data_IF_254873665902
#
_entry.id   IF_254873665902
#
_cell.length_a   1.000
_cell.length_b   1.000
_cell.length_c   1.000
_cell.angle_alpha   90.00
_cell.angle_beta   90.00
_cell.angle_gamma   90.00
#
_symmetry.space_group_name_H-M   'P 1'
#
loop_
_entity.id
_entity.type
_entity.pdbx_description
1 polymer ?
#
# COMPACT_ATOMS: atom_id res chain seq x y z
N UNK A 1 -29.65 22.76 -45.12
CA UNK A 1 -27.87 22.61 -45.91
C UNK A 1 -26.86 22.79 -45.02
N UNK A 2 -26.20 22.28 -43.74
CA UNK A 2 -25.76 20.72 -43.58
C UNK A 2 -24.86 20.71 -42.98
N UNK A 3 -24.57 20.75 -41.62
CA UNK A 3 -23.64 20.89 -40.86
C UNK A 3 -23.10 19.43 -40.63
N UNK A 4 -21.71 19.04 -41.88
CA UNK A 4 -21.27 17.63 -41.41
C UNK A 4 -20.50 18.19 -39.84
N UNK A 5 -20.55 17.88 -39.04
CA UNK A 5 -19.98 17.44 -37.44
C UNK A 5 -18.99 16.49 -37.79
N UNK A 6 -17.84 17.01 -38.15
CA UNK A 6 -16.07 15.83 -37.89
C UNK A 6 -16.55 15.56 -36.30
N UNK A 7 -17.06 14.55 -35.73
CA UNK A 7 -16.81 13.93 -34.72
C UNK A 7 -15.45 12.78 -34.82
N UNK A 8 -14.04 13.89 -34.68
CA UNK A 8 -13.07 12.83 -34.21
C UNK A 8 -12.69 12.16 -33.14
N UNK A 9 -13.43 10.19 -33.16
CA UNK A 9 -12.82 9.56 -32.34
C UNK A 9 -11.57 9.71 -31.46
N UNK A 10 -10.93 11.16 -30.65
CA UNK A 10 -10.14 11.32 -30.05
C UNK A 10 -9.33 10.47 -28.99
N UNK A 11 -9.91 8.86 -29.01
CA UNK A 11 -9.53 7.66 -27.92
C UNK A 11 -8.47 7.24 -28.75
N UNK A 12 -8.97 6.79 -30.13
CA UNK A 12 -8.00 5.59 -30.91
C UNK A 12 -6.69 5.72 -30.81
N UNK A 13 -6.16 7.33 -31.46
CA UNK A 13 -5.10 7.64 -31.53
C UNK A 13 -4.19 7.81 -30.10
N UNK A 14 -4.69 8.12 -29.20
CA UNK A 14 -4.21 8.22 -27.90
C UNK A 14 -4.29 6.80 -27.67
N UNK A 15 -5.17 5.53 -27.28
CA UNK A 15 -4.95 4.42 -26.89
C UNK A 15 -3.52 3.59 -27.66
N UNK A 16 -3.72 4.05 -29.30
CA UNK A 16 -2.42 3.10 -30.28
C UNK A 16 -1.15 3.09 -29.39
N UNK A 17 -0.87 5.00 -29.58
CA UNK A 17 0.51 5.66 -28.84
C UNK A 17 0.79 4.75 -26.97
N UNK A 18 -0.32 4.30 -26.45
CA UNK A 18 -0.47 3.89 -25.06
C UNK A 18 -0.35 2.45 -25.47
N UNK A 19 -0.48 1.87 -26.24
CA UNK A 19 0.04 0.35 -26.28
C UNK A 19 1.05 -0.51 -26.85
N UNK A 20 1.78 0.61 -27.80
CA UNK A 20 2.89 0.62 -28.17
C UNK A 20 4.12 0.88 -26.62
N UNK A 21 3.53 1.31 -25.70
CA UNK A 21 4.23 1.81 -24.45
C UNK A 21 4.41 0.33 -23.74
N UNK A 22 3.40 -0.37 -23.58
CA UNK A 22 3.76 -1.82 -22.57
C UNK A 22 5.40 -2.52 -23.20
N UNK A 23 5.50 -2.53 -24.21
CA UNK A 23 6.91 -3.38 -25.20
C UNK A 23 8.09 -2.25 -24.51
N UNK A 24 8.11 -0.90 -24.51
CA UNK A 24 9.31 -0.10 -24.34
C UNK A 24 9.57 0.55 -22.75
N UNK A 25 8.56 0.49 -22.11
CA UNK A 25 9.05 0.62 -20.42
C UNK A 25 9.51 0.06 -19.79
N UNK A 26 9.80 -1.60 -20.07
CA UNK A 26 10.03 -2.52 -19.21
C UNK A 26 11.69 -3.41 -19.74
N UNK A 27 12.82 -2.51 -19.39
CA UNK A 27 14.18 -2.45 -18.98
C UNK A 27 14.56 -1.56 -18.25
N UNK A 28 13.88 -1.28 -16.85
CA UNK A 28 14.78 -0.28 -15.67
C UNK A 28 14.79 -0.85 -14.37
N UNK A 29 15.52 -1.32 -13.96
CA UNK A 29 16.29 -1.81 -12.76
C UNK A 29 15.76 -2.20 -11.67
N UNK A 30 14.77 -3.20 -10.80
CA UNK A 30 14.66 -3.45 -9.62
C UNK A 30 16.34 -3.44 -9.26
N UNK A 31 16.41 -2.93 -7.79
CA UNK A 31 17.62 -3.52 -7.44
C UNK A 31 17.51 -4.04 -6.11
N UNK A 32 17.37 -5.38 -6.06
CA UNK A 32 17.85 -6.51 -5.68
C UNK A 32 19.02 -6.48 -4.84
N UNK A 33 18.93 -6.28 -3.35
CA UNK A 33 20.09 -5.96 -2.62
C UNK A 33 20.35 -7.79 -2.35
N UNK A 34 21.61 -8.25 -2.93
CA UNK A 34 22.01 -9.44 -2.71
C UNK A 34 22.71 -9.12 -0.76
N UNK A 35 22.26 -9.36 0.08
CA UNK A 35 23.45 -9.89 1.11
C UNK A 35 24.11 -10.92 0.96
N UNK A 36 25.43 -11.03 1.31
CA UNK A 36 26.53 -11.68 1.22
C UNK A 36 26.59 -12.39 2.57
N UNK A 37 26.24 -13.75 2.79
CA UNK A 37 26.67 -14.59 3.69
C UNK A 37 28.57 -14.69 4.57
N UNK A 38 28.44 -13.87 5.57
CA UNK A 38 29.71 -14.35 6.23
C UNK A 38 29.54 -14.44 7.64
N UNK A 39 29.21 -15.73 8.21
CA UNK A 39 29.00 -16.15 9.40
C UNK A 39 30.75 -15.41 10.29
N UNK A 40 30.64 -14.62 11.40
CA UNK A 40 31.62 -14.92 12.09
C UNK A 40 31.03 -14.22 13.33
N UNK A 41 30.82 -15.42 14.48
CA UNK A 41 31.24 -14.81 16.13
C UNK A 41 31.18 -16.29 16.80
N UNK A 42 32.60 -16.77 17.09
CA UNK A 42 32.37 -17.18 18.27
C UNK A 42 31.75 -16.34 19.23
N UNK A 43 31.25 -17.52 20.52
CA UNK A 43 31.79 -17.36 21.94
C UNK A 43 30.70 -18.33 22.54
N UNK A 44 31.41 -19.26 23.15
CA UNK A 44 31.36 -19.66 24.39
C UNK A 44 29.94 -20.46 25.46
N UNK A 45 30.15 -21.39 25.59
CA UNK A 45 29.66 -22.36 26.14
C UNK A 45 29.18 -22.23 27.53
N UNK A 46 28.17 -22.11 28.32
CA UNK A 46 27.94 -21.98 29.60
C UNK A 46 26.51 -23.01 29.57
N UNK A 47 27.06 -24.18 30.37
CA UNK A 47 26.19 -25.27 31.29
C UNK A 47 25.06 -25.16 31.51
N UNK A 48 23.68 -25.67 30.45
CA UNK A 48 22.68 -25.12 30.92
C UNK A 48 22.10 -26.82 31.74
N UNK A 49 21.45 -26.26 33.09
CA UNK A 49 20.91 -27.17 33.71
C UNK A 49 20.00 -27.89 33.56
N UNK A 50 19.25 -29.45 33.52
CA UNK A 50 18.18 -29.79 33.32
C UNK A 50 16.93 -29.66 33.44
N UNK A 51 16.67 -28.60 34.56
CA UNK A 51 15.46 -27.86 34.41
C UNK A 51 14.81 -26.75 33.82
N UNK A 52 16.02 -26.10 32.97
CA UNK A 52 15.58 -25.08 32.29
C UNK A 52 15.25 -25.92 30.77
N UNK A 53 15.57 -27.00 30.07
CA UNK A 53 15.70 -28.21 28.95
C UNK A 53 14.07 -28.10 28.92
N UNK A 54 13.52 -28.82 30.41
CA UNK A 54 12.01 -29.30 30.35
C UNK A 54 11.13 -28.20 30.78
N UNK A 55 11.24 -26.91 30.71
CA UNK A 55 10.57 -25.28 30.84
C UNK A 55 10.06 -25.19 29.58
N UNK A 56 11.96 -24.89 28.75
CA UNK A 56 11.49 -24.80 27.36
C UNK A 56 10.98 -25.52 26.53
N UNK A 57 10.99 -26.80 26.47
CA UNK A 57 10.02 -27.56 25.72
C UNK A 57 8.72 -27.52 26.32
N UNK A 58 7.73 -27.21 27.26
CA UNK A 58 6.72 -26.74 27.67
C UNK A 58 6.39 -26.20 26.93
N UNK A 59 7.09 -24.65 27.15
CA UNK A 59 6.85 -22.88 26.51
C UNK A 59 6.92 -23.11 25.04
N UNK A 60 7.64 -23.70 24.50
CA UNK A 60 7.84 -23.97 23.11
C UNK A 60 6.60 -24.93 22.20
N UNK A 61 6.00 -25.66 23.29
CA UNK A 61 5.03 -26.69 23.00
C UNK A 61 4.21 -25.95 21.61
N UNK A 62 3.61 -26.96 20.52
CA UNK A 62 3.38 -26.70 19.32
C UNK A 62 3.53 -25.02 18.58
N UNK A 63 5.05 -24.73 18.72
CA UNK A 63 5.29 -23.89 17.64
C UNK A 63 4.90 -23.74 16.42
N UNK A 64 4.25 -22.68 15.81
CA UNK A 64 3.93 -22.81 14.82
C UNK A 64 3.01 -23.66 13.76
N UNK A 65 2.58 -24.82 14.56
CA UNK A 65 1.69 -25.46 14.19
C UNK A 65 0.16 -25.35 14.37
N UNK A 66 0.01 -23.70 15.32
CA UNK A 66 -1.75 -23.32 15.17
C UNK A 66 -1.39 -22.11 14.34
N UNK A 67 -2.65 -21.74 14.82
CA UNK A 67 -3.08 -20.31 13.79
C UNK A 67 -3.84 -20.46 12.94
N UNK A 68 -3.71 -19.48 11.70
CA UNK A 68 -4.61 -19.34 10.41
C UNK A 68 -3.51 -18.89 9.86
N UNK A 69 -3.93 -18.29 8.25
CA UNK A 69 -3.42 -17.80 6.97
C UNK A 69 -2.80 -16.31 7.47
N UNK A 70 -3.37 -15.55 8.37
CA UNK A 70 -2.66 -14.35 8.97
C UNK A 70 -1.75 -14.24 9.64
N UNK A 71 -1.81 -15.11 10.94
CA UNK A 71 -1.00 -15.23 12.21
C UNK A 71 -0.91 -16.61 12.22
N UNK A 72 0.23 -16.81 12.81
CA UNK A 72 0.67 -18.54 13.20
C UNK A 72 0.83 -17.83 15.02
N UNK A 73 -0.16 -18.98 16.02
CA UNK A 73 -0.71 -18.55 17.37
C UNK A 73 -1.37 -19.72 18.03
N UNK A 74 -0.66 -19.66 18.81
CA UNK A 74 -0.93 -20.94 19.62
C UNK A 74 -2.15 -20.55 20.43
N UNK A 75 -3.43 -19.54 20.21
CA UNK A 75 -4.65 -19.36 20.79
C UNK A 75 -5.66 -18.49 20.01
N UNK A 76 -6.81 -18.62 20.36
CA UNK A 76 -7.74 -17.95 19.90
C UNK A 76 -8.60 -17.15 20.36
N UNK A 77 -9.26 -16.05 19.84
CA UNK A 77 -9.80 -15.18 20.40
C UNK A 77 -11.33 -15.03 20.69
N UNK A 78 -11.58 -14.43 21.67
CA UNK A 78 -13.12 -14.34 21.87
C UNK A 78 -13.52 -13.24 21.26
N UNK A 79 -14.51 -12.72 20.44
CA UNK A 79 -15.15 -11.44 19.87
C UNK A 79 -15.64 -10.72 20.51
N UNK A 80 -15.05 -9.60 21.04
CA UNK A 80 -16.16 -8.66 22.15
C UNK A 80 -17.57 -8.40 22.16
N UNK A 81 -17.36 -8.22 20.40
CA UNK A 81 -19.12 -7.77 19.35
C UNK A 81 -19.89 -8.56 19.43
N UNK A 82 -19.77 -9.97 19.36
CA UNK A 82 -20.57 -11.28 19.09
C UNK A 82 -20.07 -12.51 19.84
N UNK A 83 -19.35 -12.46 21.07
CA UNK A 83 -19.02 -13.41 21.93
C UNK A 83 -18.25 -14.83 21.02
N UNK A 84 -18.46 -14.98 19.95
CA UNK A 84 -17.72 -15.96 18.95
C UNK A 84 -16.29 -15.95 18.96
N UNK A 85 -16.10 -17.22 18.81
CA UNK A 85 -14.19 -17.67 18.61
C UNK A 85 -13.72 -17.38 17.32
N UNK A 86 -12.28 -17.20 17.09
CA UNK A 86 -11.84 -17.32 16.16
C UNK A 86 -10.58 -17.34 16.09
N UNK A 87 -10.30 -17.96 15.26
CA UNK A 87 -8.44 -17.96 15.34
C UNK A 87 -7.60 -16.56 15.17
N UNK A 88 -8.23 -15.87 14.76
CA UNK A 88 -7.63 -13.66 14.94
C UNK A 88 -9.34 -12.86 14.30
N UNK A 89 -8.57 -11.56 14.89
CA UNK A 89 -9.36 -10.56 13.73
C UNK A 89 -9.88 -10.71 12.83
N UNK A 90 -9.15 -11.03 12.03
CA UNK A 90 -8.68 -10.88 10.38
C UNK A 90 -10.09 -12.03 9.80
N UNK A 91 -9.75 -13.44 10.41
CA UNK A 91 -10.71 -14.52 10.57
C UNK A 91 -11.94 -14.25 10.91
N UNK A 92 -12.42 -13.35 12.04
CA UNK A 92 -13.81 -12.76 12.44
C UNK A 92 -14.18 -11.63 11.19
N UNK A 93 -12.66 -10.97 10.57
CA UNK A 93 -13.88 -10.00 10.02
C UNK A 93 -14.10 -10.40 8.43
N UNK A 94 -13.32 -11.45 8.19
CA UNK A 94 -13.55 -12.23 6.69
C UNK A 94 -14.90 -12.80 6.86
N UNK A 95 -15.03 -13.52 7.99
CA UNK A 95 -16.30 -13.97 8.14
C UNK A 95 -17.28 -13.24 8.45
N UNK A 96 -17.75 -12.11 8.96
CA UNK A 96 -18.50 -11.40 9.14
C UNK A 96 -18.64 -10.43 8.70
N UNK A 97 -18.34 -9.79 7.36
CA UNK A 97 -18.21 -9.04 6.21
C UNK A 97 -18.22 -9.87 4.54
N UNK A 98 -18.47 -11.46 4.80
CA UNK A 98 -18.46 -11.69 3.71
C UNK A 98 -20.12 -11.67 3.19
N UNK A 99 -20.18 -11.97 1.76
CA UNK A 99 -21.24 -10.90 1.21
C UNK A 99 -22.35 -12.23 1.74
N UNK A 100 -22.21 -13.17 2.19
CA UNK A 100 -23.37 -14.35 2.42
C UNK A 100 -23.98 -13.72 3.55
N UNK A 101 -23.09 -13.00 4.56
CA UNK A 101 -23.95 -12.41 5.57
C UNK A 101 -24.70 -11.11 5.11
N UNK A 102 -26.17 -10.74 6.17
CA UNK A 102 -27.00 -10.05 6.08
C UNK A 102 -26.25 -8.97 6.42
N UNK A 103 -26.35 -7.47 5.77
CA UNK A 103 -25.88 -6.13 5.77
C UNK A 103 -25.76 -6.03 7.03
N UNK A 104 -27.22 -6.31 7.85
CA UNK A 104 -26.97 -5.80 9.35
C UNK A 104 -26.70 -6.86 10.25
N UNK A 105 -25.73 -7.51 10.11
CA UNK A 105 -24.53 -8.15 10.84
C UNK A 105 -23.91 -7.93 10.70
N UNK A 106 -22.94 -7.78 9.57
CA UNK A 106 -21.86 -7.01 9.06
C UNK A 106 -21.20 -5.93 10.45
N UNK A 107 -20.00 -6.61 10.68
CA UNK A 107 -19.14 -5.77 12.07
C UNK A 107 -17.57 -6.76 11.64
N UNK A 108 -16.60 -5.07 12.36
CA UNK A 108 -15.38 -5.75 12.46
C UNK A 108 -15.31 -5.36 14.06
N UNK A 109 -14.31 -6.48 14.33
CA UNK A 109 -13.76 -6.40 15.71
C UNK A 109 -13.04 -5.60 16.22
N UNK A 110 -13.67 -5.06 17.58
CA UNK A 110 -12.81 -3.71 18.21
C UNK A 110 -11.51 -4.17 18.44
N UNK A 111 -10.57 -4.36 17.82
CA UNK A 111 -9.35 -5.07 18.27
C UNK A 111 -8.58 -4.74 19.69
N UNK A 112 -8.58 -3.34 20.19
CA UNK A 112 -8.57 -3.23 21.61
C UNK A 112 -9.24 -3.20 22.50
N UNK A 113 -10.47 -4.30 22.11
CA UNK A 113 -11.36 -4.47 23.32
C UNK A 113 -10.79 -5.63 23.19
N UNK A 114 -10.32 -6.84 22.92
CA UNK A 114 -10.44 -8.22 22.90
C UNK A 114 -9.68 -8.44 24.72
N UNK A 115 -10.66 -9.40 25.36
CA UNK A 115 -10.48 -9.35 27.07
C UNK A 115 -10.04 -10.77 27.05
N UNK A 116 -10.27 -11.75 26.25
CA UNK A 116 -10.42 -12.96 26.69
C UNK A 116 -9.69 -13.81 25.32
N UNK A 117 -8.92 -14.63 25.12
CA UNK A 117 -8.07 -15.86 24.83
C UNK A 117 -8.25 -17.09 25.01
N UNK A 118 -8.49 -18.08 23.79
CA UNK A 118 -8.72 -19.23 24.80
C UNK A 118 -7.19 -20.50 24.16
N UNK A 119 -6.60 -20.66 24.85
CA UNK A 119 -5.37 -21.94 24.35
C UNK A 119 -5.63 -22.87 23.36
N UNK A 120 -5.11 -22.90 22.62
CA UNK A 120 -4.99 -24.22 21.45
C UNK A 120 -4.45 -25.42 21.77
N UNK A 121 -4.00 -25.68 22.78
CA UNK A 121 -3.14 -26.93 23.11
C UNK A 121 -4.00 -27.28 24.09
N UNK A 122 -4.69 -26.49 25.23
CA UNK A 122 -5.21 -27.40 26.60
C UNK A 122 -6.72 -26.83 26.80
N UNK A 123 -6.57 -26.13 25.39
CA UNK A 123 -8.54 -25.21 25.75
C UNK A 123 -8.86 -24.19 26.66
N UNK A 124 -8.36 -24.05 27.43
CA UNK A 124 -8.53 -23.22 28.44
C UNK A 124 -8.41 -21.51 27.92
N UNK A 125 -9.66 -21.18 28.52
CA UNK A 125 -9.79 -19.72 28.20
C UNK A 125 -9.34 -18.93 29.67
N UNK A 126 -8.78 -17.64 29.19
CA UNK A 126 -8.22 -16.84 30.35
C UNK A 126 -8.29 -15.20 29.37
N UNK A 127 -8.31 -14.57 30.57
CA UNK A 127 -7.55 -13.22 29.98
C UNK A 127 -6.14 -13.23 29.18
N UNK A 128 -6.45 -11.79 28.37
CA UNK A 128 -5.14 -11.79 27.08
C UNK A 128 -3.96 -11.66 28.16
N UNK A 129 -2.89 -12.50 27.92
CA UNK A 129 -1.75 -12.41 28.53
C UNK A 129 -0.55 -13.47 27.41
N UNK A 130 0.56 -13.43 27.21
CA UNK A 130 1.43 -14.12 26.78
C UNK A 130 1.41 -15.84 26.88
N UNK A 131 1.26 -15.78 27.77
CA UNK A 131 1.46 -17.51 28.51
C UNK A 131 0.19 -18.15 29.14
N UNK A 132 -0.37 -19.09 28.14
CA UNK A 132 -1.35 -20.02 28.94
C UNK A 132 -0.94 -20.21 30.79
N UNK A 133 -2.42 -19.69 31.03
CA UNK A 133 -2.23 -19.70 32.88
C UNK A 133 -2.21 -21.33 33.57
N UNK A 134 -3.13 -22.39 32.49
CA UNK A 134 -2.66 -23.62 32.56
C UNK A 134 -2.03 -24.55 32.13
N UNK A 135 -1.58 -24.43 31.13
CA UNK A 135 -0.58 -25.26 30.33
C UNK A 135 1.12 -25.11 30.04
N UNK A 136 1.01 -23.37 30.58
CA UNK A 136 2.76 -22.74 30.64
C UNK A 136 2.97 -22.53 29.21
N UNK A 137 2.21 -22.93 28.20
CA UNK A 137 2.63 -22.74 26.77
C UNK A 137 2.99 -20.89 26.63
N UNK A 138 3.97 -20.30 25.52
CA UNK A 138 3.87 -19.07 25.41
C UNK A 138 2.95 -19.64 24.36
N UNK A 139 1.70 -18.00 24.15
CA UNK A 139 0.79 -18.31 22.90
C UNK A 139 1.09 -17.43 21.32
N UNK A 140 2.17 -16.74 21.39
CA UNK A 140 2.80 -16.12 20.66
C UNK A 140 4.45 -15.45 20.52
N UNK A 141 5.28 -16.24 20.19
CA UNK A 141 6.38 -15.55 20.31
C UNK A 141 6.88 -13.80 20.31
N UNK A 142 5.92 -13.34 19.13
CA UNK A 142 5.64 -11.45 19.61
C UNK A 142 4.21 -11.72 19.90
N UNK A 143 4.27 -10.80 21.41
CA UNK A 143 3.25 -10.37 21.62
C UNK A 143 2.84 -9.35 21.80
N UNK A 144 2.12 -8.47 21.25
CA UNK A 144 1.66 -6.91 21.77
C UNK A 144 0.68 -7.10 22.68
N UNK A 145 0.61 -6.23 23.88
CA UNK A 145 -0.63 -6.12 24.48
C UNK A 145 -1.60 -5.08 24.32
N UNK A 146 -1.16 -4.31 23.80
CA UNK A 146 -1.61 -2.99 23.47
C UNK A 146 -2.63 -3.42 22.06
N UNK A 147 -2.20 -3.89 21.07
CA UNK A 147 -3.09 -4.41 19.92
C UNK A 147 -3.44 -5.78 20.46
N UNK A 148 -3.42 -6.33 21.61
CA UNK A 148 -4.13 -7.66 21.72
C UNK A 148 -3.29 -9.07 20.57
N UNK A 149 -2.38 -8.95 19.75
CA UNK A 149 -1.52 -9.51 18.99
C UNK A 149 -0.90 -10.51 19.26
N UNK A 150 -1.07 -11.77 19.19
CA UNK A 150 -0.03 -12.82 18.87
C UNK A 150 0.63 -13.55 17.49
N UNK A 151 1.92 -13.43 17.53
CA UNK A 151 2.49 -14.38 16.24
C UNK A 151 3.40 -15.27 16.53
N UNK A 152 3.67 -16.12 15.97
CA UNK A 152 4.73 -16.90 16.11
C UNK A 152 5.99 -16.66 15.22
N UNK A 153 5.29 -16.22 14.35
CA UNK A 153 6.53 -15.93 13.03
C UNK A 153 7.38 -15.05 13.25
N UNK A 154 8.06 -14.54 14.14
CA UNK A 154 8.89 -13.71 14.84
C UNK A 154 10.03 -13.23 13.10
N UNK A 155 9.99 -13.89 12.17
CA UNK A 155 10.67 -13.17 10.88
C UNK A 155 10.14 -11.80 10.15
N UNK A 156 9.14 -11.89 10.72
CA UNK A 156 8.34 -10.66 10.23
C UNK A 156 8.87 -9.34 10.68
N UNK A 157 9.73 -9.31 12.15
CA UNK A 157 10.43 -8.41 13.07
C UNK A 157 9.12 -7.59 13.55
N UNK A 158 8.37 -7.86 13.63
CA UNK A 158 6.50 -6.88 13.87
C UNK A 158 7.39 -5.96 14.94
N UNK A 159 7.06 -4.95 15.33
CA UNK A 159 7.01 -3.99 16.46
C UNK A 159 5.76 -3.07 16.75
N UNK A 160 5.42 -2.81 17.58
CA UNK A 160 4.20 -1.72 17.74
C UNK A 160 4.86 -0.47 17.80
N UNK A 161 4.06 0.77 16.91
CA UNK A 161 4.54 1.86 16.84
C UNK A 161 3.37 2.73 17.89
N UNK A 162 3.46 3.13 18.32
CA UNK A 162 2.71 4.00 19.84
C UNK A 162 2.71 4.86 18.96
N UNK A 163 3.21 6.23 17.94
CA UNK A 163 2.65 6.85 17.27
C UNK A 163 1.04 6.54 16.20
N UNK A 164 1.27 5.44 15.66
CA UNK A 164 -0.19 4.84 14.86
C UNK A 164 -1.03 3.75 15.52
N UNK A 165 -0.44 4.05 17.10
CA UNK A 165 -1.27 2.93 17.80
C UNK A 165 -1.36 1.57 18.10
N UNK A 166 -0.74 0.94 16.52
CA UNK A 166 -0.71 -0.30 15.49
C UNK A 166 0.59 -1.30 15.49
N UNK A 167 0.69 -2.23 15.21
CA UNK A 167 1.51 -3.24 15.20
C UNK A 167 1.98 -3.25 13.58
N UNK A 168 3.67 -3.15 13.48
CA UNK A 168 3.89 -2.56 11.91
C UNK A 168 4.58 -3.92 11.72
N UNK A 169 5.16 -4.60 10.75
CA UNK A 169 6.43 -5.40 10.15
C UNK A 169 7.40 -4.66 9.64
N UNK A 170 8.66 -5.52 9.63
CA UNK A 170 9.71 -5.23 9.24
C UNK A 170 10.89 -4.85 10.30
N UNK A 171 10.76 -4.43 11.05
CA UNK A 171 11.76 -4.26 12.26
C UNK A 171 11.74 -2.71 12.71
N UNK A 172 11.61 -2.26 13.67
CA UNK A 172 11.29 -0.80 14.52
C UNK A 172 12.50 0.13 13.59
N UNK A 173 13.80 -0.40 13.53
CA UNK A 173 15.22 0.13 13.52
C UNK A 173 14.80 0.72 11.74
N UNK A 174 14.07 0.12 11.01
CA UNK A 174 14.13 0.32 9.59
C UNK A 174 12.73 1.34 9.02
N UNK A 175 12.13 1.69 10.30
CA UNK A 175 10.69 2.77 9.89
C UNK A 175 11.13 3.83 11.30
N UNK A 176 10.49 4.98 10.69
CA UNK A 176 10.44 6.61 11.82
C UNK A 176 8.64 6.61 11.38
N UNK A 177 8.06 6.93 12.43
CA UNK A 177 6.95 7.42 12.35
C UNK A 177 6.78 9.18 12.47
N UNK A 178 6.53 9.53 11.00
CA UNK A 178 5.81 10.71 11.05
C UNK A 178 4.75 11.94 11.72
N UNK A 179 5.03 12.28 12.80
CA UNK A 179 3.68 13.10 13.35
C UNK A 179 3.05 13.69 12.91
N UNK A 180 3.13 14.33 12.13
CA UNK A 180 2.49 15.18 10.19
C UNK A 180 1.44 14.49 10.15
N UNK A 181 2.67 13.15 9.63
CA UNK A 181 1.68 12.32 8.64
C UNK A 181 0.95 11.29 8.88
N UNK A 182 1.13 11.04 10.45
CA UNK A 182 0.12 10.48 11.16
C UNK A 182 0.43 8.95 10.38
N UNK A 183 1.61 8.91 10.01
CA UNK A 183 2.22 6.95 9.79
C UNK A 183 3.73 6.96 9.64
N UNK A 184 3.91 5.71 10.06
CA UNK A 184 5.17 4.96 9.30
C UNK A 184 6.23 5.03 8.51
N UNK A 185 6.84 5.43 7.66
CA UNK A 185 7.52 5.25 6.40
C UNK A 185 9.10 4.61 6.73
N UNK A 186 9.36 4.04 5.61
CA UNK A 186 10.90 3.37 5.71
C UNK A 186 12.04 4.68 6.39
N UNK A 187 13.15 4.25 7.03
CA UNK A 187 14.11 5.01 7.62
C UNK A 187 14.49 6.20 5.87
N UNK A 188 14.70 5.28 4.93
CA UNK A 188 15.30 5.98 3.65
C UNK A 188 14.15 7.47 3.58
N UNK A 189 13.37 7.03 4.03
CA UNK A 189 12.60 8.33 3.71
C UNK A 189 12.25 9.54 4.73
N UNK A 190 13.29 9.52 5.68
CA UNK A 190 13.01 10.29 6.91
C UNK A 190 12.90 11.83 6.46
N UNK A 191 13.79 12.24 5.60
CA UNK A 191 14.11 13.39 5.55
C UNK A 191 13.58 13.80 3.40
N UNK A 192 13.26 12.93 3.15
CA UNK A 192 12.79 13.38 1.19
C UNK A 192 10.95 12.73 1.04
N UNK A 193 10.89 12.41 2.11
CA UNK A 193 9.21 12.62 2.16
C UNK A 193 8.32 13.81 1.60
N UNK A 194 7.24 13.29 0.60
CA UNK A 194 6.20 14.69 0.65
C UNK A 194 5.94 14.53 1.96
N UNK A 195 5.83 15.42 3.33
CA UNK A 195 5.78 15.15 4.17
C UNK A 195 3.86 15.95 4.21
N UNK A 196 3.12 15.30 3.91
CA UNK A 196 1.53 15.65 4.01
C UNK A 196 0.72 15.21 5.06
N UNK A 197 -0.09 16.10 5.50
CA UNK A 197 -0.91 16.08 6.71
C UNK A 197 -2.19 15.24 6.86
N UNK A 198 -1.81 13.53 6.92
CA UNK A 198 -3.13 12.74 7.41
C UNK A 198 -3.08 11.70 5.79
N UNK A 199 -1.81 11.67 5.29
CA UNK A 199 -1.31 11.13 4.03
C UNK A 199 -1.58 9.55 4.04
N UNK A 200 -1.90 9.06 5.29
CA UNK A 200 -3.00 7.74 4.79
C UNK A 200 -4.51 7.25 5.55
N UNK A 201 -4.81 8.75 6.23
CA UNK A 201 -6.07 8.54 6.46
C UNK A 201 -7.05 9.14 5.66
N UNK A 202 -7.40 8.56 4.61
CA UNK A 202 -8.44 8.36 3.25
C UNK A 202 -8.34 7.27 2.85
N UNK A 203 -9.30 7.11 2.31
CA UNK A 203 -9.90 5.99 1.44
C UNK A 203 -8.94 6.00 0.10
N UNK A 204 -8.31 4.42 -0.64
CA UNK A 204 -7.73 4.58 -1.81
C UNK A 204 -8.85 5.07 -2.92
N UNK A 205 -8.85 5.78 -3.65
CA UNK A 205 -9.63 6.32 -5.03
C UNK A 205 -9.76 5.37 -6.17
N UNK A 206 -9.21 4.56 -5.76
CA UNK A 206 -9.47 3.21 -7.11
C UNK A 206 -10.36 2.18 -6.35
N UNK A 207 -9.91 1.71 -5.18
CA UNK A 207 -11.00 0.19 -4.15
C UNK A 207 -11.62 1.08 -3.63
N UNK A 208 -11.60 2.25 -3.03
CA UNK A 208 -11.94 2.73 -1.73
C UNK A 208 -12.60 2.09 -0.38
N UNK A 209 -11.68 1.31 -0.08
CA UNK A 209 -10.31 0.80 0.59
C UNK A 209 -10.14 1.87 2.05
N UNK A 210 -10.20 2.17 3.12
CA UNK A 210 -9.36 2.78 3.95
C UNK A 210 -7.98 2.72 3.98
N UNK A 211 -7.06 3.29 3.56
CA UNK A 211 -5.32 2.37 3.54
C UNK A 211 -4.80 3.01 4.98
N UNK A 212 -5.30 3.29 6.13
CA UNK A 212 -4.39 3.08 7.13
C UNK A 212 -4.61 1.73 7.74
N UNK A 213 -5.83 1.14 7.87
CA UNK A 213 -6.04 0.06 8.23
C UNK A 213 -5.64 -1.53 7.44
N UNK A 214 -5.49 -0.94 6.25
CA UNK A 214 -5.72 -1.90 5.09
C UNK A 214 -4.35 -2.64 5.32
N UNK A 215 -4.70 -3.81 5.14
CA UNK A 215 -3.71 -4.98 4.61
C UNK A 215 -2.62 -4.72 3.60
N UNK A 216 -3.07 -4.27 2.65
CA UNK A 216 -2.98 -4.19 1.51
C UNK A 216 -1.42 -2.79 1.53
N UNK A 217 -0.28 -3.27 0.67
CA UNK A 217 0.88 -2.74 0.70
C UNK A 217 0.75 -0.88 0.11
N UNK A 218 0.44 -0.02 0.79
CA UNK A 218 0.79 1.45 0.16
C UNK A 218 1.91 1.70 -0.64
N UNK A 219 1.17 2.97 -1.48
CA UNK A 219 2.81 3.37 -2.36
C UNK A 219 2.47 5.05 -2.08
N UNK A 220 3.45 5.93 -1.90
CA UNK A 220 3.37 7.37 -2.39
C UNK A 220 3.43 7.78 -3.57
N UNK A 221 2.77 8.32 -4.09
CA UNK A 221 2.45 8.81 -5.75
C UNK A 221 3.52 10.01 -5.45
N UNK A 222 4.07 10.49 -6.74
CA UNK A 222 5.27 11.78 -7.32
C UNK A 222 4.73 12.59 -6.60
N UNK A 223 3.12 13.12 -6.64
CA UNK A 223 2.22 14.12 -6.23
C UNK A 223 2.23 14.26 -4.73
N UNK A 224 2.22 12.99 -4.61
CA UNK A 224 2.48 12.81 -2.35
C UNK A 224 1.36 12.71 -2.24
N UNK A 225 0.00 12.20 -3.32
CA UNK A 225 -0.89 11.04 -2.58
C UNK A 225 -0.57 10.05 -2.71
N UNK A 226 -1.14 9.20 -1.41
CA UNK A 226 -1.37 7.58 -1.03
C UNK A 226 -1.87 6.79 -1.71
N UNK A 227 -1.81 5.42 -2.87
CA UNK A 227 -3.08 4.45 -2.90
C UNK A 227 -2.02 3.11 -2.49
N UNK A 228 -3.00 2.60 -2.60
CA UNK A 228 -2.67 1.13 -2.60
C UNK A 228 -1.65 0.54 -3.49
N UNK A 229 -0.79 -0.16 -3.77
CA UNK A 229 0.59 -0.62 -4.47
C UNK A 229 -0.35 -1.41 -5.48
N UNK A 230 -1.15 -2.26 -5.34
CA UNK A 230 -2.03 -3.17 -6.54
C UNK A 230 -3.20 -2.05 -7.01
N UNK A 231 -3.46 -1.24 -6.34
CA UNK A 231 -4.29 -0.09 -7.40
C UNK A 231 -3.42 0.37 -8.32
N UNK A 232 -1.92 1.17 -8.15
CA UNK A 232 -1.32 1.74 -8.89
C UNK A 232 -1.01 1.03 -10.14
N UNK A 233 -1.06 -0.70 -10.29
CA UNK A 233 -0.27 -1.56 -10.89
C UNK A 233 -1.97 -1.60 -11.76
N UNK A 234 -2.83 -1.57 -11.13
CA UNK A 234 -4.16 -1.91 -11.69
C UNK A 234 -4.55 -0.70 -12.82
N UNK A 235 -3.88 0.67 -12.08
CA UNK A 235 -4.04 1.51 -13.48
C UNK A 235 -3.29 1.35 -14.19
N UNK A 236 -2.07 1.13 -14.65
CA UNK A 236 -1.10 1.00 -15.37
C UNK A 236 -1.46 0.07 -16.39
N UNK A 237 -2.15 -1.08 -16.07
CA UNK A 237 -2.65 -2.09 -17.09
C UNK A 237 -3.46 -2.02 -17.51
N UNK A 238 -4.52 -0.71 -17.32
CA UNK A 238 -5.78 0.00 -18.05
C UNK A 238 -5.48 1.21 -18.22
N UNK A 239 -3.75 1.32 -18.67
CA UNK A 239 -3.58 2.74 -19.16
C UNK A 239 -3.61 4.74 -18.47
N UNK A 240 -4.19 4.10 -17.29
CA UNK A 240 -4.13 5.29 -16.82
C UNK A 240 -2.92 5.42 -15.59
N UNK A 241 -2.33 6.86 -15.74
CA UNK A 241 -0.99 7.45 -15.67
C UNK A 241 -1.50 8.96 -14.88
N UNK A 242 -2.60 9.59 -14.67
CA UNK A 242 -2.83 10.28 -13.84
C UNK A 242 -3.19 10.01 -13.09
N UNK A 243 -3.20 10.40 -11.79
CA UNK A 243 -3.02 10.38 -10.18
C UNK A 243 -4.72 10.93 -10.30
N UNK A 244 -5.81 10.01 -9.51
CA UNK A 244 -7.23 10.41 -9.17
C UNK A 244 -7.72 11.09 -8.72
N UNK A 245 -6.46 11.99 -7.86
CA UNK A 245 -6.98 13.06 -7.15
C UNK A 245 -6.46 14.23 -7.57
N UNK A 246 -6.13 14.58 -8.55
CA UNK A 246 -4.93 15.54 -8.98
C UNK A 246 -4.75 15.69 -10.57
N UNK A 247 -4.91 14.41 -10.65
CA UNK A 247 -4.65 14.32 -12.20
C UNK A 247 -2.82 14.75 -12.76
N UNK A 248 -2.02 14.74 -11.76
CA UNK A 248 -0.65 14.89 -11.57
C UNK A 248 -0.36 13.23 -12.43
N UNK A 249 1.14 13.18 -13.28
CA UNK A 249 1.57 11.71 -13.75
C UNK A 249 1.70 11.43 -12.75
N UNK A 250 1.65 9.60 -12.57
CA UNK A 250 1.70 9.26 -11.23
C UNK A 250 3.24 8.42 -11.46
N UNK A 251 4.14 8.20 -12.60
CA UNK A 251 5.35 7.72 -13.35
C UNK A 251 5.91 8.90 -14.40
N UNK A 252 7.10 8.57 -14.65
CA UNK A 252 7.95 9.28 -15.90
C UNK A 252 6.97 8.83 -17.14
N UNK A 253 6.94 10.01 -17.63
CA UNK A 253 5.99 9.76 -19.52
C UNK A 253 7.12 10.61 -20.16
N UNK A 254 8.32 10.79 -19.91
CA UNK A 254 9.04 11.12 -20.71
C UNK A 254 8.96 10.61 -22.49
N UNK A 255 9.44 9.23 -22.32
CA UNK A 255 8.76 8.98 -23.64
C UNK A 255 7.50 8.67 -24.00
N UNK A 256 6.84 8.76 -23.50
CA UNK A 256 5.79 9.10 -24.01
C UNK A 256 5.21 10.52 -24.60
N UNK A 257 5.68 11.80 -23.84
CA UNK A 257 5.99 12.63 -24.54
C UNK A 257 7.26 13.01 -25.51
N UNK A 258 7.68 12.73 -25.89
CA UNK A 258 8.98 12.03 -27.21
C UNK A 258 7.56 11.47 -28.18
N UNK A 259 7.21 10.25 -28.07
CA UNK A 259 6.50 9.82 -29.32
C UNK A 259 5.35 11.12 -29.72
N UNK A 260 4.80 11.98 -28.55
CA UNK A 260 3.72 12.92 -29.09
C UNK A 260 4.60 14.06 -29.99
N UNK A 261 5.54 14.75 -29.69
CA UNK A 261 6.67 14.98 -29.95
C UNK A 261 6.92 14.78 -31.72
N UNK A 262 6.99 13.29 -31.96
CA UNK A 262 6.94 12.99 -33.02
C UNK A 262 6.08 13.08 -34.09
N UNK A 263 4.50 12.73 -33.03
CA UNK A 263 3.72 12.65 -34.04
C UNK A 263 3.15 14.48 -34.43
N UNK A 264 3.48 15.43 -33.51
CA UNK A 264 3.30 16.70 -34.08
C UNK A 264 3.64 16.90 -35.10
N UNK A 265 5.21 16.65 -34.92
CA UNK A 265 5.85 17.00 -36.39
C UNK A 265 5.42 16.26 -37.57
N UNK A 266 5.01 14.97 -37.26
CA UNK A 266 4.41 14.49 -38.40
C UNK A 266 3.32 15.23 -39.14
N UNK A 267 2.48 16.14 -38.27
CA UNK A 267 0.93 15.98 -38.32
C UNK A 267 1.00 17.97 -38.51
N UNK A 268 1.38 18.55 -39.64
CA UNK A 268 1.28 20.35 -39.65
C UNK A 268 0.05 20.69 -39.61
N UNK A 269 -0.41 21.75 -38.49
CA UNK A 269 -1.63 22.29 -38.39
C UNK A 269 -1.80 22.60 -39.72
N UNK A 270 -3.15 23.13 -40.19
CA UNK A 270 -3.93 23.11 -41.15
C UNK A 270 -3.61 25.07 -41.15
N UNK A 271 -3.78 25.65 -42.59
CA UNK A 271 -3.61 26.93 -42.51
C UNK A 271 -4.58 28.04 -41.78
N UNK A 272 -5.51 27.69 -41.17
CA UNK A 272 -6.17 28.00 -40.58
C UNK A 272 -6.22 28.50 -38.66
N UNK A 273 -5.57 27.32 -38.70
CA UNK A 273 -5.07 26.65 -37.02
C UNK A 273 -3.47 27.25 -37.08
N UNK A 274 -2.70 27.48 -38.05
CA UNK A 274 -1.03 27.45 -37.72
C UNK A 274 -0.85 28.20 -37.25
N UNK A 275 -1.44 29.98 -36.75
CA UNK A 275 -1.32 30.75 -35.77
C UNK A 275 -2.34 30.95 -34.71
N UNK A 276 -2.76 29.77 -34.31
CA UNK A 276 -3.92 29.86 -33.23
C UNK A 276 -3.07 29.49 -32.25
N UNK A 277 -3.13 30.33 -31.15
CA UNK A 277 -2.79 30.34 -29.51
C UNK A 277 -4.21 29.92 -28.38
N UNK A 278 -3.76 29.38 -27.31
CA UNK A 278 -4.41 28.77 -26.77
C UNK A 278 -3.87 28.62 -25.03
N UNK A 279 -4.72 29.05 -24.50
CA UNK A 279 -4.29 28.79 -22.70
C UNK A 279 -4.22 27.62 -22.29
N UNK A 280 -3.06 27.43 -21.81
CA UNK A 280 -2.77 25.38 -20.93
C UNK A 280 -3.09 26.03 -19.36
N UNK A 281 -3.32 24.64 -19.05
CA UNK A 281 -2.50 24.65 -17.51
C UNK A 281 -1.71 23.38 -17.64
N UNK A 282 -0.54 23.08 -16.95
CA UNK A 282 -0.14 22.02 -16.83
C UNK A 282 -0.76 21.15 -15.49
N UNK A 283 -1.03 20.22 -15.73
CA UNK A 283 -1.59 19.50 -14.48
C UNK A 283 -0.05 18.87 -13.39
N UNK A 284 0.86 18.76 -14.06
CA UNK A 284 1.94 18.37 -13.63
C UNK A 284 3.05 19.33 -12.97
N UNK A 285 3.11 20.40 -13.69
CA UNK A 285 3.90 21.54 -13.15
C UNK A 285 3.23 22.67 -12.47
N UNK A 286 1.75 22.61 -12.31
CA UNK A 286 0.62 23.53 -12.02
C UNK A 286 0.65 25.14 -13.01
N UNK A 287 1.60 25.24 -13.88
CA UNK A 287 1.83 26.42 -14.25
C UNK A 287 1.10 26.59 -15.74
N UNK A 288 0.17 28.51 -15.64
CA UNK A 288 -0.48 28.56 -17.00
C UNK A 288 0.66 29.10 -17.97
N UNK A 289 -0.01 28.54 -19.40
CA UNK A 289 1.10 28.77 -20.14
C UNK A 289 -0.10 29.08 -21.50
N UNK A 290 0.35 30.13 -22.34
CA UNK A 290 0.14 30.44 -23.72
C UNK A 290 0.66 29.91 -24.77
N UNK A 291 0.37 28.91 -25.67
CA UNK A 291 1.24 27.83 -26.70
C UNK A 291 0.26 27.82 -28.03
N UNK A 292 1.19 27.37 -28.67
CA UNK A 292 0.80 27.14 -30.30
C UNK A 292 -0.27 26.09 -30.30
N UNK A 293 -1.84 25.98 -30.65
CA UNK A 293 -2.38 24.80 -30.53
C UNK A 293 -2.30 23.71 -31.89
N UNK A 294 -2.33 22.60 -31.11
CA UNK A 294 -1.91 21.15 -31.53
C UNK A 294 -3.37 20.60 -31.48
N UNK A 295 -3.69 20.02 -32.52
CA UNK A 295 -4.38 18.92 -33.02
C UNK A 295 -4.82 17.76 -31.82
N UNK A 296 -3.42 17.32 -32.07
CA UNK A 296 -3.04 15.94 -31.29
C UNK A 296 -3.08 16.55 -29.81
N UNK A 297 -1.57 17.59 -29.05
CA UNK A 297 -1.79 17.44 -27.68
C UNK A 297 -0.88 19.11 -27.70
N UNK A 298 -1.33 20.09 -26.52
CA UNK A 298 -0.94 20.96 -26.13
C UNK A 298 0.72 20.56 -25.20
N UNK A 299 1.80 21.38 -25.08
CA UNK A 299 3.08 21.11 -24.58
C UNK A 299 2.90 22.65 -23.36
N UNK A 300 3.49 21.61 -22.69
CA UNK A 300 4.20 22.23 -21.58
C UNK A 300 5.06 23.42 -21.56
N UNK A 301 5.57 24.53 -21.96
CA UNK A 301 6.92 25.26 -22.27
C UNK A 301 7.91 24.95 -20.81
N UNK A 302 7.45 24.96 -19.70
CA UNK A 302 7.75 24.57 -18.55
C UNK A 302 8.90 23.25 -18.37
N UNK A 303 8.17 22.32 -18.04
CA UNK A 303 8.33 20.64 -17.93
C UNK A 303 8.14 20.20 -19.15
N UNK A 304 7.94 20.27 -20.47
CA UNK A 304 7.50 20.03 -21.94
C UNK A 304 6.64 18.34 -21.23
N UNK A 305 6.07 18.07 -20.57
CA UNK A 305 4.64 17.85 -20.72
C UNK A 305 3.74 18.26 -21.19
N UNK A 306 2.53 16.74 -22.05
CA UNK A 306 1.54 17.27 -22.35
C UNK A 306 0.77 16.86 -21.34
N UNK A 307 0.67 16.54 -20.13
CA UNK A 307 -0.47 16.52 -19.50
C UNK A 307 -0.86 17.75 -19.04
N UNK A 308 -1.88 18.36 -19.93
CA UNK A 308 -2.13 19.73 -20.14
C UNK A 308 -4.24 19.91 -20.30
N UNK A 309 -4.17 20.72 -19.88
CA UNK A 309 -5.73 21.05 -20.34
C UNK A 309 -6.04 22.72 -21.09
N UNK A 310 -7.18 22.77 -21.54
CA UNK A 310 -6.79 23.97 -22.49
C UNK A 310 -8.19 24.73 -21.45
N UNK A 311 -7.96 25.59 -20.67
CA UNK A 311 -8.66 26.67 -20.34
C UNK A 311 -9.41 27.92 -20.75
N UNK A 312 -8.50 28.67 -21.78
CA UNK A 312 -9.33 29.54 -22.63
C UNK A 312 -8.59 29.29 -24.23
N UNK A 313 -9.61 29.81 -25.07
CA UNK A 313 -9.29 30.14 -26.60
C UNK A 313 -9.54 29.56 -27.61
#
# INVERSE_FOLDING_TARGET
>A
MGELAMAINHSESQQFALQDIQHTAFKGKEMEAVYSEQSNQDCMIAEESADSTKTTEVFEKGLMQYGCSHYRRRCRIRAPCCNEIFDCRHCHNEAKNSINVDQKHRHDIPRHQVKQVICSLCGTEQEVRQVCINCGVCMGKYFCETCKLFDDDASKKQYHCNGCGICRIGGRDNFFHCSKCGCCYSILLKNSHPCVEGAMHHDCPVCFEYLFESRNQVTVLPCGHTIHKYCLKEMRDHLQFACPLCSKSVCDMSKVWEKIDMEIAATPMPEPYQNKMVWILCNDCGKKSKVQFHVVAQKCLNCKSYNTRQTQG
#
